data_IF_630845259341
#
_entry.id   IF_630845259341
#
_cell.length_a   1.000
_cell.length_b   1.000
_cell.length_c   1.000
_cell.angle_alpha   90.00
_cell.angle_beta   90.00
_cell.angle_gamma   90.00
#
_symmetry.space_group_name_H-M   'P 1'
#
loop_
_entity.id
_entity.type
_entity.pdbx_description
1 polymer ?
#
# COMPACT_ATOMS: atom_id res chain seq x y z
N UNK A 1 -20.91 -19.42 1.90
CA UNK A 1 -19.11 -19.12 1.20
C UNK A 1 -20.02 -18.73 -0.36
N UNK A 2 -20.33 -17.32 -0.38
CA UNK A 2 -20.15 -17.23 -1.82
C UNK A 2 -18.93 -16.84 -2.92
N UNK A 3 -18.83 -18.14 -3.83
CA UNK A 3 -17.65 -17.96 -4.56
C UNK A 3 -17.34 -16.32 -5.10
N UNK A 4 -16.24 -15.98 -4.67
CA UNK A 4 -15.66 -14.39 -5.22
C UNK A 4 -15.42 -15.44 -6.69
N UNK A 5 -16.29 -14.27 -7.41
CA UNK A 5 -15.88 -14.57 -9.03
C UNK A 5 -14.25 -14.43 -8.86
N UNK A 6 -13.57 -15.56 -9.40
CA UNK A 6 -12.63 -15.79 -10.10
C UNK A 6 -12.65 -14.30 -10.98
N UNK A 7 -11.59 -13.88 -10.89
CA UNK A 7 -10.59 -12.56 -11.67
C UNK A 7 -9.89 -13.36 -12.81
N UNK A 8 -10.85 -13.81 -14.02
CA UNK A 8 -9.79 -14.07 -14.62
C UNK A 8 -8.58 -13.24 -15.38
N UNK A 9 -7.90 -14.01 -15.67
CA UNK A 9 -6.60 -13.49 -16.31
C UNK A 9 -6.23 -13.05 -17.55
N UNK A 10 -6.90 -11.37 -17.98
CA UNK A 10 -7.09 -11.20 -19.60
C UNK A 10 -5.73 -10.72 -19.80
N UNK A 11 -5.94 -10.64 -21.38
CA UNK A 11 -4.80 -10.08 -22.01
C UNK A 11 -4.52 -9.02 -21.63
N UNK A 12 -5.38 -7.78 -20.90
CA UNK A 12 -4.92 -6.71 -20.51
C UNK A 12 -4.37 -6.45 -19.26
N UNK A 13 -5.23 -7.18 -18.57
CA UNK A 13 -4.51 -7.99 -17.13
C UNK A 13 -2.59 -8.13 -17.14
N UNK A 14 -2.69 -8.73 -18.08
CA UNK A 14 -1.02 -9.60 -18.62
C UNK A 14 -0.37 -8.26 -18.98
N UNK A 15 -0.59 -7.66 -19.86
CA UNK A 15 -0.03 -6.48 -20.21
C UNK A 15 0.29 -5.33 -19.14
N UNK A 16 -0.65 -5.51 -18.51
CA UNK A 16 -0.64 -4.16 -16.96
C UNK A 16 0.54 -5.13 -16.30
N UNK A 17 0.42 -6.46 -15.99
CA UNK A 17 1.36 -6.91 -15.26
C UNK A 17 2.87 -6.71 -15.39
N UNK A 18 2.80 -6.90 -17.02
CA UNK A 18 4.42 -6.80 -17.76
C UNK A 18 4.56 -5.00 -18.28
N UNK A 19 4.30 -4.19 -18.21
CA UNK A 19 4.62 -2.94 -18.00
C UNK A 19 4.97 -2.63 -16.51
N UNK A 20 3.95 -2.82 -15.58
CA UNK A 20 4.62 -2.68 -14.35
C UNK A 20 6.15 -3.23 -14.03
N UNK A 21 5.80 -4.77 -14.35
CA UNK A 21 7.46 -5.04 -14.07
C UNK A 21 8.65 -4.51 -14.83
N UNK A 22 8.04 -3.81 -16.16
CA UNK A 22 9.45 -3.13 -16.96
C UNK A 22 9.36 -1.67 -16.05
N UNK A 23 8.87 -1.01 -15.71
CA UNK A 23 8.83 0.10 -15.25
C UNK A 23 9.70 0.18 -13.72
N UNK A 24 9.34 -0.85 -13.20
CA UNK A 24 9.76 -1.21 -11.54
C UNK A 24 11.32 -1.86 -11.71
N UNK A 25 11.85 -1.98 -13.12
CA UNK A 25 13.01 -3.13 -13.49
C UNK A 25 14.27 -2.18 -12.97
N UNK A 26 15.20 -3.08 -12.10
CA UNK A 26 16.23 -2.50 -10.97
C UNK A 26 15.74 -1.87 -9.95
N UNK A 27 14.73 -1.14 -9.78
CA UNK A 27 13.79 -0.64 -8.55
C UNK A 27 13.87 -1.94 -7.24
N UNK A 28 14.67 -1.48 -6.20
CA UNK A 28 14.51 -2.40 -5.08
C UNK A 28 13.96 -1.66 -3.95
N UNK A 29 13.00 -2.24 -3.06
CA UNK A 29 12.51 -1.79 -2.16
C UNK A 29 13.25 -1.33 -1.14
N UNK A 30 13.18 -0.40 -0.17
CA UNK A 30 14.32 0.47 0.54
C UNK A 30 14.91 0.32 1.68
N UNK A 31 16.18 -0.18 1.46
CA UNK A 31 17.37 -0.94 2.75
C UNK A 31 17.23 -2.30 2.54
N UNK A 32 16.64 -2.95 0.83
CA UNK A 32 16.45 -4.33 0.84
C UNK A 32 17.48 -4.55 -0.32
N UNK A 33 17.17 -5.60 -0.40
CA UNK A 33 17.97 -6.35 -1.94
C UNK A 33 16.57 -6.68 -2.77
N UNK A 34 15.47 -6.59 -2.33
CA UNK A 34 14.14 -7.36 -2.60
C UNK A 34 13.86 -6.42 -3.84
N UNK A 35 13.06 -7.03 -5.39
CA UNK A 35 12.94 -6.02 -6.16
C UNK A 35 11.13 -5.57 -5.79
N UNK A 36 11.70 -4.25 -6.10
CA UNK A 36 10.20 -3.60 -5.98
C UNK A 36 8.93 -4.31 -6.33
N UNK A 37 8.94 -4.82 -7.64
CA UNK A 37 7.54 -5.17 -8.25
C UNK A 37 6.85 -6.14 -7.38
N UNK A 38 7.67 -6.88 -5.91
CA UNK A 38 6.97 -7.54 -5.01
C UNK A 38 6.10 -7.34 -3.92
N UNK A 39 6.43 -5.24 -4.11
CA UNK A 39 5.18 -4.58 -3.63
C UNK A 39 4.02 -4.34 -4.87
N UNK A 40 4.31 -3.99 -5.58
CA UNK A 40 3.10 -3.74 -6.49
C UNK A 40 1.97 -5.12 -6.95
N UNK A 41 2.92 -6.57 -6.68
CA UNK A 41 2.30 -7.51 -6.54
C UNK A 41 1.43 -8.19 -5.45
N UNK A 42 2.05 -7.71 -4.69
CA UNK A 42 1.50 -7.99 -3.46
C UNK A 42 0.23 -6.81 -2.93
N UNK A 43 0.34 -5.33 -3.60
CA UNK A 43 -0.79 -4.70 -3.34
C UNK A 43 -1.89 -4.60 -4.50
N UNK A 44 -1.47 -5.19 -5.76
CA UNK A 44 -3.02 -5.59 -6.69
C UNK A 44 -3.62 -7.55 -5.95
N UNK A 45 -3.02 -8.27 -5.59
CA UNK A 45 -3.02 -9.46 -4.71
C UNK A 45 -4.01 -9.27 -3.90
N UNK A 46 -3.88 -8.14 -2.71
CA UNK A 46 -4.80 -7.67 -1.50
C UNK A 46 -6.01 -6.80 -1.79
N UNK A 47 -5.76 -6.15 -3.08
CA UNK A 47 -6.98 -5.71 -3.95
C UNK A 47 -8.01 -6.21 -4.55
N UNK A 48 -7.29 -7.60 -5.16
CA UNK A 48 -8.04 -8.84 -5.87
C UNK A 48 -9.17 -9.30 -4.75
N UNK A 49 -8.74 -9.31 -3.56
CA UNK A 49 -9.42 -9.42 -2.48
C UNK A 49 -10.78 -9.23 -2.07
N UNK A 50 -10.54 -7.55 -2.29
CA UNK A 50 -11.57 -6.84 -1.71
C UNK A 50 -12.94 -7.15 -2.73
N UNK A 51 -14.45 -6.51 -2.15
CA UNK A 51 -15.23 -6.54 -2.56
C UNK A 51 -15.53 -5.46 -3.73
N UNK A 52 -16.51 -5.19 -4.57
CA UNK A 52 -16.25 -4.53 -5.77
C UNK A 52 -15.45 -3.80 -6.45
N UNK A 53 -14.34 -4.51 -6.61
CA UNK A 53 -13.12 -4.43 -7.28
C UNK A 53 -12.88 -4.78 -8.68
N UNK A 54 -13.03 -4.03 -10.11
CA UNK A 54 -12.74 -4.70 -11.46
C UNK A 54 -11.69 -4.23 -11.96
N UNK A 55 -11.32 -4.53 -13.19
CA UNK A 55 -10.37 -4.63 -13.71
C UNK A 55 -9.46 -3.95 -13.79
N UNK A 56 -9.83 -2.71 -13.90
CA UNK A 56 -9.43 -1.23 -14.22
C UNK A 56 -8.71 -0.70 -12.52
N UNK A 57 -9.50 -0.98 -11.81
CA UNK A 57 -8.57 -0.79 -10.45
C UNK A 57 -7.65 -1.94 -10.19
N UNK A 58 -7.36 -3.13 -10.76
CA UNK A 58 -6.65 -4.06 -10.57
C UNK A 58 -5.27 -3.81 -11.25
N UNK A 59 -5.39 -2.93 -12.57
CA UNK A 59 -4.38 -2.41 -13.49
C UNK A 59 -4.12 -1.14 -12.64
N UNK A 60 -5.05 -0.28 -12.23
CA UNK A 60 -4.29 0.90 -11.12
C UNK A 60 -3.49 0.28 -9.37
N UNK A 61 -4.26 -0.66 -9.28
CA UNK A 61 -3.47 -1.25 -8.02
C UNK A 61 -1.77 -1.45 -8.49
N UNK A 62 -1.51 -2.08 -9.67
CA UNK A 62 -0.60 -2.20 -10.48
C UNK A 62 0.67 -1.01 -11.00
N UNK A 63 -0.11 -0.06 -10.95
CA UNK A 63 0.43 0.99 -11.60
C UNK A 63 0.72 2.28 -10.24
N UNK A 64 0.30 2.04 -9.20
CA UNK A 64 0.20 3.08 -8.11
C UNK A 64 1.31 3.47 -7.74
N UNK A 65 2.19 3.24 -7.52
CA UNK A 65 3.56 3.78 -7.63
C UNK A 65 3.94 4.16 -9.06
N UNK A 66 4.13 4.15 -10.15
CA UNK A 66 4.87 4.37 -11.40
C UNK A 66 4.81 5.71 -11.39
N UNK A 67 3.95 6.21 -11.44
CA UNK A 67 3.62 7.70 -11.48
C UNK A 67 4.77 8.49 -10.71
N UNK A 68 4.61 8.08 -9.51
CA UNK A 68 5.31 8.61 -8.50
C UNK A 68 6.99 8.01 -8.47
N UNK A 69 7.57 6.64 -8.73
CA UNK A 69 8.83 6.13 -8.68
C UNK A 69 9.34 5.85 -9.90
N UNK A 70 8.80 5.46 -11.48
CA UNK A 70 8.80 5.75 -12.35
C UNK A 70 8.67 6.14 -13.85
N UNK A 71 8.03 7.34 -13.89
CA UNK A 71 7.52 8.38 -14.33
C UNK A 71 8.04 8.41 -15.64
N UNK A 72 9.12 8.74 -15.31
CA UNK A 72 10.19 9.14 -16.74
C UNK A 72 10.49 7.48 -17.60
N UNK A 73 10.38 6.58 -17.38
CA UNK A 73 10.12 5.20 -17.76
C UNK A 73 8.74 5.09 -18.25
N UNK A 74 7.21 4.91 -17.63
CA UNK A 74 6.29 5.07 -17.95
C UNK A 74 5.11 6.12 -17.50
N UNK A 75 5.13 7.23 -18.41
CA UNK A 75 4.39 8.40 -18.36
C UNK A 75 3.14 7.88 -18.38
N UNK A 76 2.59 8.61 -17.51
CA UNK A 76 0.67 8.80 -17.72
C UNK A 76 0.23 8.78 -18.97
N UNK A 77 0.79 9.61 -20.07
CA UNK A 77 0.30 9.10 -21.43
C UNK A 77 0.61 8.12 -21.89
N UNK A 78 1.69 7.57 -21.71
CA UNK A 78 1.43 5.51 -22.17
C UNK A 78 0.68 5.05 -21.51
N UNK A 79 0.39 5.41 -20.26
CA UNK A 79 -0.81 4.38 -19.26
C UNK A 79 -2.12 4.56 -19.98
N UNK A 80 -2.16 6.01 -20.23
CA UNK A 80 -3.55 6.27 -21.08
C UNK A 80 -3.76 6.04 -22.54
N UNK A 81 -2.78 6.02 -23.13
CA UNK A 81 -3.30 5.06 -24.28
C UNK A 81 -2.98 3.44 -24.25
N UNK A 82 -2.53 3.05 -23.22
CA UNK A 82 -2.50 1.35 -23.36
C UNK A 82 -3.60 0.87 -22.54
N UNK A 83 -3.90 1.72 -21.29
CA UNK A 83 -5.12 1.37 -20.49
C UNK A 83 -6.18 2.05 -20.29
N UNK A 84 -6.27 3.11 -20.58
CA UNK A 84 -7.40 4.47 -20.49
C UNK A 84 -7.57 5.08 -19.66
N UNK A 85 -8.18 6.44 -19.57
CA UNK A 85 -8.30 7.38 -18.94
C UNK A 85 -8.46 6.70 -17.26
N UNK A 86 -9.26 6.07 -17.31
CA UNK A 86 -10.25 5.66 -15.99
C UNK A 86 -8.89 5.36 -15.28
N UNK A 87 -8.21 4.39 -15.99
CA UNK A 87 -6.67 3.71 -14.43
C UNK A 87 -5.84 5.01 -14.66
N UNK A 88 -5.54 5.42 -15.63
CA UNK A 88 -4.78 6.62 -15.17
C UNK A 88 -5.51 7.82 -14.16
N UNK A 89 -6.83 8.39 -14.29
CA UNK A 89 -7.01 8.59 -12.96
C UNK A 89 -7.23 7.93 -11.69
N UNK A 90 -7.69 6.86 -11.56
CA UNK A 90 -7.54 5.96 -10.39
C UNK A 90 -6.08 6.03 -9.67
N UNK A 91 -4.80 6.01 -10.65
CA UNK A 91 -3.48 6.42 -10.32
C UNK A 91 -2.94 7.62 -9.85
N UNK A 92 -3.64 8.44 -10.60
CA UNK A 92 -3.27 10.15 -9.69
C UNK A 92 -4.32 9.94 -8.17
N UNK A 93 -5.04 9.69 -8.59
CA UNK A 93 -5.71 9.84 -6.64
C UNK A 93 -4.89 9.05 -6.20
N UNK A 94 -3.97 8.05 -5.92
CA UNK A 94 -2.83 7.62 -4.96
C UNK A 94 -1.54 8.30 -5.52
N UNK A 95 -0.86 8.78 -5.78
CA UNK A 95 0.19 9.50 -6.56
C UNK A 95 0.47 11.02 -5.42
N UNK A 96 1.31 10.84 -4.51
CA UNK A 96 1.72 12.48 -3.98
C UNK A 96 2.72 12.59 -4.89
N UNK A 97 2.62 14.56 -4.79
CA UNK A 97 3.62 15.69 -5.29
C UNK A 97 4.81 15.33 -4.92
N UNK A 98 5.57 15.25 -5.53
CA UNK A 98 6.91 15.23 -5.20
C UNK A 98 7.61 16.44 -5.11
N UNK A 99 7.14 17.33 -5.29
CA UNK A 99 7.46 18.82 -5.76
C UNK A 99 7.55 19.88 -4.44
N UNK A 100 6.23 19.33 -3.49
CA UNK A 100 6.77 19.97 -1.99
C UNK A 100 7.39 19.12 -1.65
N UNK A 101 7.97 20.20 -0.46
CA UNK A 101 9.49 20.39 -0.11
C UNK A 101 9.62 19.77 0.92
N UNK A 102 8.45 19.30 1.80
CA UNK A 102 9.05 19.02 2.96
C UNK A 102 7.40 17.66 2.92
N UNK A 103 8.34 16.22 3.92
CA UNK A 103 7.53 15.19 4.11
C UNK A 103 6.13 15.16 5.45
N UNK A 104 6.04 16.34 5.50
CA UNK A 104 4.77 16.71 6.49
C UNK A 104 3.40 17.26 5.29
N UNK A 105 4.26 18.53 4.53
CA UNK A 105 3.18 19.19 3.37
C UNK A 105 2.70 18.39 2.48
N UNK A 106 4.03 16.87 2.13
CA UNK A 106 3.10 15.63 1.50
C UNK A 106 2.15 15.00 1.93
N UNK A 107 2.28 15.04 3.18
CA UNK A 107 1.39 13.72 3.84
C UNK A 107 0.10 13.94 4.15
N UNK A 108 -0.40 15.88 4.23
CA UNK A 108 -1.34 16.90 4.79
C UNK A 108 -2.04 16.30 3.21
N UNK A 109 -1.54 16.59 2.27
CA UNK A 109 -2.02 16.96 0.83
C UNK A 109 -2.32 15.81 -0.01
N UNK A 110 -1.78 14.37 0.49
CA UNK A 110 -2.44 13.39 0.20
C UNK A 110 -3.40 12.86 1.18
N UNK A 111 -3.47 13.61 2.19
CA UNK A 111 -4.79 13.09 3.24
C UNK A 111 -6.13 13.91 2.50
N UNK A 112 -5.53 15.26 2.07
CA UNK A 112 -6.70 16.06 1.59
C UNK A 112 -7.28 15.54 0.62
N UNK A 113 -6.42 15.05 -0.54
CA UNK A 113 -6.65 14.57 -1.79
C UNK A 113 -7.42 12.43 -1.36
N UNK A 114 -7.24 12.59 -0.68
CA UNK A 114 -8.30 10.78 0.03
C UNK A 114 -9.86 11.31 0.22
N UNK A 115 -9.63 12.48 0.35
CA UNK A 115 -11.48 12.63 0.97
C UNK A 115 -12.53 13.06 -0.21
N UNK A 116 -11.50 13.27 -1.50
CA UNK A 116 -12.06 13.02 -2.76
C UNK A 116 -12.07 11.95 -3.25
N UNK A 117 -11.54 11.75 -3.19
CA UNK A 117 -10.87 10.01 -3.85
C UNK A 117 -12.08 9.08 -4.33
N UNK A 118 -12.50 8.28 -5.20
CA UNK A 118 -13.24 7.44 -5.73
C UNK A 118 -12.94 6.21 -4.58
N UNK A 119 -13.82 5.03 -4.89
CA UNK A 119 -13.98 3.94 -3.98
C UNK A 119 -12.34 3.23 -4.18
N UNK A 120 -12.53 3.13 -5.73
CA UNK A 120 -11.11 2.17 -6.17
C UNK A 120 -9.89 2.82 -5.90
N UNK A 121 -9.51 3.61 -5.67
CA UNK A 121 -8.00 4.64 -5.23
C UNK A 121 -8.14 4.40 -3.58
N UNK A 122 -9.46 4.57 -2.87
CA UNK A 122 -9.13 4.13 -1.56
C UNK A 122 -8.90 2.79 -1.35
N UNK A 123 -9.95 2.07 -1.75
CA UNK A 123 -9.43 0.04 -1.94
C UNK A 123 -7.61 0.30 -1.45
N UNK A 124 -7.06 0.61 -2.80
CA UNK A 124 -5.43 0.56 -3.09
C UNK A 124 -4.96 0.95 -2.38
N UNK A 125 -4.66 2.46 -1.83
CA UNK A 125 -4.48 3.28 -0.56
C UNK A 125 -4.44 1.96 0.48
N UNK A 126 -5.63 1.65 0.87
CA UNK A 126 -5.89 1.09 1.57
C UNK A 126 -4.85 -0.32 1.56
N UNK A 127 -4.65 -0.99 1.01
CA UNK A 127 -3.89 -2.50 0.58
C UNK A 127 -2.22 -2.09 0.77
N UNK A 128 -1.99 -0.57 -0.07
CA UNK A 128 -0.83 -0.38 -0.02
C UNK A 128 -0.30 -0.18 1.09
N UNK A 129 -1.12 0.80 1.84
CA UNK A 129 -0.41 0.89 3.26
C UNK A 129 -0.39 -0.69 4.41
N UNK A 130 -1.42 -1.51 4.28
CA UNK A 130 -1.43 -2.47 4.61
C UNK A 130 0.07 -3.48 4.61
N UNK A 131 0.29 -3.53 2.93
CA UNK A 131 1.43 -4.69 2.87
C UNK A 131 2.74 -3.13 3.28
N UNK A 132 2.51 -2.24 3.07
CA UNK A 132 3.69 -1.62 3.69
C UNK A 132 4.04 -1.22 5.45
N UNK A 133 2.78 -1.67 6.35
CA UNK A 133 2.90 -1.86 7.79
C UNK A 133 3.17 -2.94 7.83
N UNK A 134 2.88 -3.94 7.05
CA UNK A 134 3.21 -5.00 7.52
C UNK A 134 4.80 -5.49 7.45
N UNK A 135 5.50 -4.92 6.10
CA UNK A 135 6.46 -5.27 6.04
C UNK A 135 7.29 -4.30 6.91
N UNK A 136 6.99 -3.31 7.68
CA UNK A 136 7.71 -2.47 9.10
C UNK A 136 7.60 -3.04 9.99
N UNK A 137 6.74 -4.12 10.34
CA UNK A 137 6.54 -5.10 11.22
C UNK A 137 7.43 -5.79 11.07
N UNK A 138 7.43 -6.41 10.01
CA UNK A 138 8.72 -7.61 9.90
C UNK A 138 10.23 -7.14 9.94
N UNK A 139 10.27 -6.18 8.76
CA UNK A 139 11.86 -5.63 9.66
C UNK A 139 11.91 -5.32 10.85
N UNK A 140 11.22 -4.37 11.75
CA UNK A 140 11.38 -4.77 12.78
C UNK A 140 11.61 -5.94 13.66
N UNK A 141 11.46 -6.87 13.20
CA UNK A 141 11.20 -7.75 14.30
C UNK A 141 13.20 -8.56 14.22
N UNK A 142 13.69 -8.31 13.11
CA UNK A 142 15.21 -8.52 12.49
C UNK A 142 16.03 -7.35 12.85
N UNK A 143 15.42 -5.56 12.91
CA UNK A 143 16.73 -4.53 13.23
C UNK A 143 16.22 -3.85 14.26
N UNK A 144 15.28 -4.13 14.99
CA UNK A 144 14.65 -3.63 16.47
C UNK A 144 14.90 -2.10 15.79
N UNK A 145 14.99 -0.75 16.83
CA UNK A 145 14.80 0.36 16.74
C UNK A 145 16.09 0.60 15.51
N UNK A 146 16.81 -0.16 14.97
CA UNK A 146 17.30 0.57 14.00
C UNK A 146 16.83 0.70 12.51
N UNK A 147 15.81 -0.19 12.25
CA UNK A 147 14.41 0.05 11.52
C UNK A 147 14.22 1.37 11.10
N UNK A 148 14.37 2.55 11.97
CA UNK A 148 14.07 4.16 12.17
C UNK A 148 15.12 5.18 11.29
N UNK A 149 16.01 4.32 11.17
CA UNK A 149 17.05 5.20 10.35
C UNK A 149 16.89 5.02 9.18
N UNK A 150 15.99 4.29 9.01
CA UNK A 150 15.80 4.22 6.86
C UNK A 150 14.42 5.41 6.70
N UNK A 151 14.01 5.66 8.07
CA UNK A 151 12.87 6.48 7.53
C UNK A 151 13.04 8.01 7.97
N UNK A 152 12.95 9.25 7.09
CA UNK A 152 13.92 10.27 7.69
C UNK A 152 12.97 11.36 8.35
N UNK A 153 11.35 10.74 8.12
CA UNK A 153 10.42 11.65 9.51
C UNK A 153 10.29 10.92 10.82
N UNK A 154 11.21 9.51 11.20
CA UNK A 154 11.46 9.58 12.30
C UNK A 154 10.14 8.50 12.97
N UNK A 155 10.29 7.54 13.71
CA UNK A 155 9.07 6.52 14.11
C UNK A 155 7.67 7.29 14.19
N UNK A 156 8.04 8.69 15.17
CA UNK A 156 6.13 9.63 15.99
C UNK A 156 5.85 9.64 14.45
N UNK A 157 6.52 9.98 13.24
CA UNK A 157 5.89 10.44 12.21
C UNK A 157 5.12 9.52 11.32
N UNK A 158 5.54 8.19 11.36
CA UNK A 158 5.08 7.13 10.68
C UNK A 158 4.17 6.60 11.10
N UNK A 159 3.62 6.65 12.76
CA UNK A 159 3.42 6.28 13.54
C UNK A 159 1.69 7.00 12.83
N UNK A 160 1.92 9.12 13.07
CA UNK A 160 1.20 9.34 13.23
C UNK A 160 0.06 8.91 11.55
N UNK A 161 0.86 9.43 10.32
CA UNK A 161 0.92 8.98 9.45
C UNK A 161 0.11 7.85 9.33
N UNK A 162 0.30 6.09 9.69
CA UNK A 162 -0.55 5.40 9.47
C UNK A 162 -1.65 5.28 10.21
N UNK A 163 -1.69 5.98 10.99
CA UNK A 163 -3.17 6.33 11.77
C UNK A 163 -4.06 7.18 11.02
N UNK A 164 -4.14 8.49 10.83
CA UNK A 164 -4.41 9.77 10.12
C UNK A 164 -4.94 9.04 8.34
N UNK A 165 -4.05 7.96 8.01
CA UNK A 165 -4.59 7.44 6.46
C UNK A 165 -5.61 6.79 7.37
N UNK A 166 -5.72 5.88 7.54
CA UNK A 166 -6.73 4.89 8.49
C UNK A 166 -7.69 5.22 8.30
N UNK A 167 -8.18 6.43 9.20
CA UNK A 167 -8.94 6.96 10.14
C UNK A 167 -9.88 7.73 8.66
N UNK A 168 -9.08 8.61 7.69
CA UNK A 168 -9.31 9.18 6.31
C UNK A 168 -10.23 8.07 5.61
N UNK A 169 -9.38 7.05 5.48
CA UNK A 169 -9.73 5.35 4.42
C UNK A 169 -11.14 5.04 5.23
N UNK A 170 -11.32 4.74 6.62
CA UNK A 170 -12.35 3.77 7.52
C UNK A 170 -13.68 4.89 7.39
N UNK A 171 -13.42 6.62 7.59
CA UNK A 171 -14.18 7.27 7.30
C UNK A 171 -15.29 7.02 5.71
N UNK A 172 -13.95 7.73 4.94
CA UNK A 172 -14.41 8.13 3.43
C UNK A 172 -15.14 6.64 2.94
N UNK A 173 -14.62 4.84 2.98
CA UNK A 173 -15.01 3.85 2.34
C UNK A 173 -16.70 3.77 3.50
N UNK A 174 -16.73 3.85 4.52
CA UNK A 174 -18.07 4.05 5.43
C UNK A 174 -19.00 4.76 4.62
N UNK A 175 -18.74 6.02 4.13
CA UNK A 175 -19.59 7.29 3.93
C UNK A 175 -20.13 6.66 2.14
N UNK A 176 -19.19 5.93 1.41
CA UNK A 176 -19.50 5.26 0.30
C UNK A 176 -20.21 3.99 0.23
N UNK A 177 -20.56 3.37 1.68
CA UNK A 177 -21.13 2.04 1.93
C UNK A 177 -20.46 1.09 1.88
N UNK A 178 -19.22 1.20 2.24
CA UNK A 178 -18.27 -0.11 1.91
C UNK A 178 -17.13 0.24 3.24
N UNK A 179 -18.11 0.35 4.36
CA UNK A 179 -17.34 -0.46 5.61
C UNK A 179 -17.05 -1.22 6.08
N UNK A 180 -17.12 -2.71 5.40
CA UNK A 180 -17.48 -3.99 5.86
C UNK A 180 -16.05 -4.44 5.02
N UNK A 181 -15.22 -3.71 4.37
CA UNK A 181 -14.07 -4.21 3.69
C UNK A 181 -12.78 -5.14 4.48
N UNK A 182 -12.76 -5.93 3.86
CA UNK A 182 -11.41 -7.33 4.95
C UNK A 182 -10.36 -6.46 5.32
N UNK A 183 -9.82 -5.38 4.21
CA UNK A 183 -8.59 -4.68 4.24
C UNK A 183 -8.42 -3.47 5.27
N UNK A 184 -10.04 -2.90 5.95
CA UNK A 184 -9.86 -2.10 6.82
C UNK A 184 -9.64 -3.11 8.46
N UNK A 185 -10.02 -4.33 8.71
CA UNK A 185 -9.48 -4.81 9.61
C UNK A 185 -8.68 -5.53 9.72
N UNK A 186 -7.76 -5.74 8.47
CA UNK A 186 -6.25 -5.86 8.60
C UNK A 186 -5.31 -4.92 8.89
N UNK A 187 -5.83 -3.65 8.48
CA UNK A 187 -4.73 -2.22 8.45
C UNK A 187 -5.14 -2.10 10.14
N UNK A 188 -6.05 -2.29 10.80
CA UNK A 188 -6.69 -1.75 12.21
C UNK A 188 -5.53 -2.96 13.11
N UNK A 189 -5.73 -3.80 13.04
CA UNK A 189 -4.89 -4.85 13.33
C UNK A 189 -3.19 -4.40 13.20
N UNK A 190 -3.22 -4.15 12.14
CA UNK A 190 -1.49 -3.84 12.67
C UNK A 190 -1.27 -2.80 12.70
N UNK A 191 -1.88 -1.95 13.02
CA UNK A 191 -2.16 -0.52 13.82
C UNK A 191 -1.47 -0.92 15.50
N UNK A 192 -2.73 -1.67 15.41
CA UNK A 192 -2.35 -2.32 17.15
C UNK A 192 -0.94 -2.54 17.41
N UNK A 193 -0.58 -3.77 16.68
CA UNK A 193 0.78 -4.04 16.56
C UNK A 193 2.32 -2.95 16.61
N UNK A 194 1.79 -1.99 16.01
CA UNK A 194 2.38 -1.13 15.45
C UNK A 194 2.66 0.01 16.59
N UNK A 195 1.57 -0.67 17.12
CA UNK A 195 1.57 0.69 18.41
C UNK A 195 2.44 -0.29 19.67
N UNK A 196 2.02 -1.31 19.46
CA UNK A 196 3.13 -2.02 20.38
C UNK A 196 4.64 -2.05 20.70
N UNK A 197 5.40 -1.89 19.26
CA UNK A 197 6.18 -1.84 18.89
C UNK A 197 7.26 -0.77 19.64
N UNK A 198 8.02 -1.47 20.46
CA UNK A 198 8.89 -0.29 20.97
C UNK A 198 8.42 0.04 22.56
N UNK A 199 7.36 -0.80 22.97
CA UNK A 199 7.22 -0.80 24.33
C UNK A 199 7.83 -2.01 25.11
N UNK A 200 9.08 -1.79 25.52
CA UNK A 200 9.79 -2.86 25.70
C UNK A 200 9.00 -4.19 26.09
N UNK A 201 8.01 -4.37 27.31
CA UNK A 201 7.56 -5.60 27.97
C UNK A 201 7.10 -6.28 27.04
N UNK A 202 6.20 -6.25 25.61
CA UNK A 202 5.26 -6.76 25.08
C UNK A 202 6.43 -7.92 24.48
N UNK A 203 7.56 -7.01 23.93
CA UNK A 203 8.54 -8.28 22.98
C UNK A 203 8.75 -9.37 24.38
N UNK A 204 9.33 -8.99 24.96
CA UNK A 204 9.98 -9.77 26.37
C UNK A 204 9.12 -11.38 26.29
N UNK A 205 7.90 -11.08 26.15
CA UNK A 205 7.19 -12.05 26.15
C UNK A 205 7.17 -13.37 25.43
N UNK A 206 7.30 -13.00 23.78
CA UNK A 206 7.39 -13.75 22.64
C UNK A 206 8.91 -14.22 22.70
N UNK A 207 9.74 -13.86 23.15
CA UNK A 207 11.41 -14.45 23.20
C UNK A 207 11.37 -15.88 24.52
N UNK A 208 10.41 -15.92 24.94
CA UNK A 208 10.51 -16.40 26.32
C UNK A 208 9.82 -17.54 26.33
N UNK A 209 9.08 -18.40 24.80
CA UNK A 209 8.80 -19.12 25.01
C UNK A 209 9.97 -20.87 24.63
N UNK A 210 10.91 -21.37 25.50
CA UNK A 210 11.93 -22.15 25.13
C UNK A 210 11.22 -23.14 24.89
N UNK A 211 11.70 -23.95 23.10
CA UNK A 211 11.63 -24.92 22.62
C UNK A 211 11.21 -26.02 23.67
N UNK A 212 10.28 -26.64 23.42
CA UNK A 212 9.05 -28.10 24.10
C UNK A 212 9.75 -28.69 22.90
N UNK A 213 11.32 -29.79 23.12
CA UNK A 213 11.29 -31.16 22.27
C UNK A 213 10.45 -31.84 23.03
N UNK A 214 10.45 -32.52 21.93
CA UNK A 214 10.10 -34.50 21.65
C UNK A 214 9.91 -34.30 20.07
#
# INVERSE_FOLDING_TARGET
MSRVDSIVMSDRLLRAINAAAWAHDGQLRKGTEIPYISHVFAVMHLVSQQSGVDEDTLIAALFHDVLEDASERYSAVTMEEEFGEDVVEIVQWVTKDKELSSWRERADMYLEKLEDAPQSALIIAACDKVHNLKSILTDYQELGELLWSRFNSGKESQRWWYWAVYETLQRRLRALGSADLPILDDYRALLVEFDAIGNDWAFKFKATIPGGGL
#
